data_IF_840640728747
#
_entry.id   IF_840640728747
#
_cell.length_a   1.000
_cell.length_b   1.000
_cell.length_c   1.000
_cell.angle_alpha   90.00
_cell.angle_beta   90.00
_cell.angle_gamma   90.00
#
_symmetry.space_group_name_H-M   'P 1'
#
loop_
_entity.id
_entity.type
_entity.pdbx_description
1 polymer ?
#
# COMPACT_ATOMS: atom_id res chain seq x y z
N UNK A 1 -5.99 40.51 11.86
CA UNK A 1 -6.73 41.21 11.07
C UNK A 1 -7.76 40.50 10.23
N UNK A 2 -9.11 41.07 10.75
CA UNK A 2 -10.51 39.83 10.32
C UNK A 2 -10.39 40.27 8.97
N UNK A 3 -10.18 39.24 7.83
CA UNK A 3 -10.28 39.59 6.17
C UNK A 3 -12.24 38.89 6.10
N UNK A 4 -12.84 39.64 5.42
CA UNK A 4 -13.91 39.21 5.34
C UNK A 4 -14.55 39.68 3.82
N UNK A 5 -15.22 38.06 3.22
CA UNK A 5 -15.05 38.24 2.19
C UNK A 5 -16.60 37.62 1.64
N UNK A 6 -17.22 37.42 0.48
CA UNK A 6 -18.46 36.95 0.02
C UNK A 6 -18.35 35.93 -1.11
N UNK A 7 -18.87 34.53 -0.84
CA UNK A 7 -18.69 33.55 -1.80
C UNK A 7 -20.11 33.93 -2.17
N UNK A 8 -20.33 33.22 -3.79
CA UNK A 8 -20.94 33.07 -4.58
C UNK A 8 -21.32 31.57 -4.72
N UNK A 9 -22.31 30.91 -4.55
CA UNK A 9 -22.27 29.32 -4.61
C UNK A 9 -22.67 29.28 -6.06
N UNK A 10 -22.71 28.34 -6.68
CA UNK A 10 -22.96 27.47 -7.82
C UNK A 10 -24.63 27.87 -7.86
N UNK A 11 -24.94 27.59 -7.07
CA UNK A 11 -26.80 27.88 -7.10
C UNK A 11 -26.91 29.48 -7.03
N UNK A 12 -25.95 30.51 -7.40
CA UNK A 12 -26.30 32.16 -6.40
C UNK A 12 -26.41 32.47 -4.89
N UNK A 13 -26.10 31.17 -4.45
CA UNK A 13 -26.40 31.86 -3.19
C UNK A 13 -25.56 32.21 -2.55
N UNK A 14 -24.92 33.55 -1.93
CA UNK A 14 -24.26 34.14 -0.92
C UNK A 14 -24.00 34.31 0.26
N UNK A 15 -22.89 33.63 0.25
CA UNK A 15 -21.93 33.28 2.08
C UNK A 15 -21.44 34.45 2.14
N UNK A 16 -21.67 34.64 3.73
CA UNK A 16 -20.66 35.74 4.01
C UNK A 16 -19.55 35.11 5.00
N UNK A 17 -18.20 34.93 4.36
CA UNK A 17 -17.40 34.49 4.77
C UNK A 17 -16.33 35.25 5.75
N UNK A 18 -15.94 34.71 7.34
CA UNK A 18 -14.90 35.32 7.45
C UNK A 18 -13.65 34.06 8.04
N UNK A 19 -12.26 35.11 8.18
CA UNK A 19 -11.46 34.47 8.53
C UNK A 19 -10.69 34.84 9.68
N UNK A 20 -11.19 34.08 10.73
CA UNK A 20 -11.02 33.79 12.20
C UNK A 20 -9.55 33.62 11.96
N UNK A 21 -8.66 34.63 12.66
CA UNK A 21 -7.17 33.83 12.88
C UNK A 21 -7.31 33.99 14.86
N UNK A 22 -7.24 32.08 15.22
CA UNK A 22 -7.24 32.11 16.40
C UNK A 22 -5.70 32.07 16.56
N UNK A 23 -4.77 32.89 17.54
CA UNK A 23 -3.44 33.35 18.04
C UNK A 23 -2.72 32.22 18.36
N UNK A 24 -3.29 30.57 18.00
CA UNK A 24 -2.39 29.29 19.05
C UNK A 24 -3.16 28.48 18.09
N UNK A 25 -3.78 28.10 17.27
CA UNK A 25 -3.38 27.03 15.93
C UNK A 25 -3.80 27.30 14.75
N UNK A 26 -2.92 26.94 13.87
CA UNK A 26 -3.01 26.90 12.48
C UNK A 26 -4.03 26.64 11.84
N UNK A 27 -5.23 26.70 12.33
CA UNK A 27 -6.74 26.78 11.64
C UNK A 27 -6.91 27.76 11.62
N UNK A 28 -7.32 28.67 10.30
CA UNK A 28 -7.99 29.41 10.10
C UNK A 28 -9.77 28.53 9.81
N UNK A 29 -10.81 28.96 10.97
CA UNK A 29 -12.29 28.32 10.70
C UNK A 29 -12.69 29.35 9.51
N UNK A 30 -13.14 29.09 8.68
CA UNK A 30 -14.06 29.62 7.45
C UNK A 30 -15.81 29.63 8.47
N UNK A 31 -16.33 30.83 8.82
CA UNK A 31 -17.06 31.32 9.61
C UNK A 31 -17.82 31.38 8.63
N UNK A 32 -18.77 30.55 7.85
CA UNK A 32 -19.69 31.17 6.63
C UNK A 32 -21.51 31.68 7.17
N UNK A 33 -21.81 32.97 7.17
CA UNK A 33 -23.37 33.16 7.54
C UNK A 33 -24.01 33.23 6.14
N UNK A 34 -24.88 32.89 6.09
CA UNK A 34 -26.14 32.64 4.90
C UNK A 34 -27.15 34.14 4.78
N UNK A 35 -26.24 35.13 4.06
CA UNK A 35 -27.09 36.45 3.66
C UNK A 35 -28.10 36.20 2.81
N UNK A 36 -29.56 36.49 2.76
CA UNK A 36 -30.14 36.07 1.74
C UNK A 36 -30.64 37.98 1.66
N UNK A 37 -30.15 38.15 0.13
CA UNK A 37 -29.97 39.53 -0.66
C UNK A 37 -29.05 40.46 -0.16
N UNK A 38 -28.35 40.63 -0.98
CA UNK A 38 -27.62 42.84 -1.14
C UNK A 38 -27.79 42.92 -2.43
N UNK A 39 -28.35 44.02 -2.82
CA UNK A 39 -28.92 44.67 -3.73
C UNK A 39 -27.75 45.49 -4.80
N UNK A 40 -28.51 45.54 -5.75
CA UNK A 40 -27.84 46.05 -7.35
C UNK A 40 -27.11 47.24 -7.23
N UNK A 41 -25.76 47.29 -7.62
CA UNK A 41 -25.35 48.59 -7.55
C UNK A 41 -24.25 49.70 -7.24
N UNK A 42 -23.42 48.58 -6.40
CA UNK A 42 -22.04 49.27 -6.11
C UNK A 42 -20.83 48.54 -6.59
N UNK A 43 -19.50 49.00 -6.77
CA UNK A 43 -18.83 47.80 -8.26
C UNK A 43 -17.81 47.18 -6.93
N UNK A 44 -18.52 46.13 -7.39
CA UNK A 44 -17.98 45.16 -6.42
C UNK A 44 -16.53 44.54 -7.59
N UNK A 45 -15.63 44.35 -6.15
CA UNK A 45 -14.38 43.79 -7.16
C UNK A 45 -14.41 41.97 -7.23
N UNK A 46 -15.15 41.76 -8.27
CA UNK A 46 -15.97 39.83 -8.10
C UNK A 46 -14.51 39.22 -8.92
N UNK A 47 -14.21 38.26 -8.27
CA UNK A 47 -13.23 37.39 -8.77
C UNK A 47 -13.66 35.79 -8.88
N UNK A 48 -13.44 35.38 -10.39
CA UNK A 48 -14.41 34.42 -10.96
C UNK A 48 -13.58 33.05 -10.58
N UNK A 49 -13.53 32.09 -9.86
CA UNK A 49 -11.98 31.21 -9.93
C UNK A 49 -13.68 29.20 -9.99
N UNK A 50 -12.65 28.67 -10.12
CA UNK A 50 -13.13 27.47 -9.86
C UNK A 50 -12.57 26.84 -8.94
N UNK A 51 -13.33 25.72 -8.41
CA UNK A 51 -13.91 24.83 -7.05
C UNK A 51 -11.52 24.60 -6.47
N UNK A 52 -10.66 24.46 -7.33
CA UNK A 52 -9.72 24.00 -7.56
C UNK A 52 -8.88 24.62 -6.90
N UNK A 53 -8.80 25.96 -7.52
CA UNK A 53 -8.49 27.24 -7.75
C UNK A 53 -8.98 27.94 -6.56
N UNK A 54 -10.11 27.91 -6.18
CA UNK A 54 -10.31 28.20 -4.43
C UNK A 54 -9.64 27.69 -3.66
N UNK A 55 -9.70 26.04 -3.36
CA UNK A 55 -8.56 25.22 -2.79
C UNK A 55 -7.55 26.06 -2.36
N UNK A 56 -6.74 25.67 -3.80
CA UNK A 56 -5.35 26.66 -3.61
C UNK A 56 -5.32 27.90 -2.70
N UNK A 57 -6.29 28.28 -3.04
CA UNK A 57 -6.37 30.31 -2.67
C UNK A 57 -6.34 29.86 -0.77
N UNK A 58 -7.45 28.93 -0.64
CA UNK A 58 -7.40 28.56 0.84
C UNK A 58 -5.96 27.93 1.68
N UNK A 59 -5.39 27.14 0.80
CA UNK A 59 -4.03 26.42 1.07
C UNK A 59 -3.16 27.88 1.47
N UNK A 60 -3.03 28.63 0.35
CA UNK A 60 -1.80 29.69 0.26
C UNK A 60 -2.00 30.93 1.42
N UNK A 61 -3.56 30.76 1.93
CA UNK A 61 -3.86 32.00 2.73
C UNK A 61 -3.45 31.43 4.59
N UNK A 62 -3.50 30.01 4.17
CA UNK A 62 -3.49 29.06 5.46
C UNK A 62 -2.03 28.92 5.98
N UNK A 63 -1.05 28.60 4.96
CA UNK A 63 0.49 28.56 5.03
C UNK A 63 1.43 29.56 4.42
N UNK A 64 0.74 30.72 3.62
CA UNK A 64 1.78 31.75 3.45
C UNK A 64 1.42 32.74 3.67
N UNK A 65 2.55 33.30 5.06
CA UNK A 65 2.23 34.28 5.75
C UNK A 65 2.20 35.77 4.69
N UNK A 66 3.37 35.88 3.91
CA UNK A 66 3.40 36.84 2.64
C UNK A 66 2.61 37.16 1.72
N UNK A 67 1.70 36.07 1.73
CA UNK A 67 0.54 35.79 0.26
C UNK A 67 -0.07 36.73 1.03
N UNK A 68 -0.67 35.97 2.57
CA UNK A 68 -1.96 36.91 3.10
C UNK A 68 -1.44 38.46 3.71
N UNK A 69 -0.72 38.61 4.06
CA UNK A 69 -0.04 40.32 3.82
C UNK A 69 -0.34 41.15 2.71
N UNK A 70 -0.19 40.51 1.62
CA UNK A 70 -0.17 41.18 0.32
C UNK A 70 -2.03 41.08 -0.37
N UNK A 71 -2.25 39.90 0.32
CA UNK A 71 -3.89 40.30 -0.29
C UNK A 71 -4.56 41.05 0.89
N UNK A 72 -4.22 41.08 2.08
CA UNK A 72 -4.64 42.24 3.23
C UNK A 72 -4.63 43.89 2.66
N UNK A 73 -3.36 43.76 1.81
CA UNK A 73 -2.79 44.81 1.57
C UNK A 73 -3.71 45.62 0.27
N UNK A 74 -4.03 44.93 -0.37
CA UNK A 74 -5.00 44.90 -1.72
C UNK A 74 -6.65 45.37 -1.62
N UNK A 75 -6.84 44.43 -0.56
CA UNK A 75 -7.95 44.40 0.19
C UNK A 75 -8.34 45.81 0.96
N UNK A 76 -7.24 46.56 1.47
CA UNK A 76 -7.22 47.79 1.76
C UNK A 76 -7.55 49.04 0.93
N UNK A 77 -6.89 48.44 -0.12
CA UNK A 77 -6.71 49.61 -1.26
C UNK A 77 -7.89 49.32 -2.43
N UNK A 78 -8.86 48.62 -2.30
CA UNK A 78 -10.08 48.35 -2.83
C UNK A 78 -11.01 49.87 -2.17
N UNK A 79 -11.44 50.63 -3.09
CA UNK A 79 -12.77 51.12 -2.76
C UNK A 79 -13.90 50.83 -1.60
N UNK A 80 -14.34 49.19 -1.50
CA UNK A 80 -15.21 48.37 -1.02
C UNK A 80 -13.86 47.20 -0.50
N UNK A 81 -14.24 47.85 0.97
CA UNK A 81 -13.12 47.08 1.85
C UNK A 81 -13.58 45.36 1.74
N UNK A 82 -13.96 45.02 0.73
CA UNK A 82 -14.65 43.46 1.09
C UNK A 82 -14.23 43.27 -0.57
N UNK A 83 -14.24 41.87 -1.15
CA UNK A 83 -14.03 41.30 -2.42
C UNK A 83 -15.19 40.12 -2.41
N UNK A 84 -15.43 39.68 -3.26
CA UNK A 84 -16.59 38.44 -3.57
C UNK A 84 -16.32 37.61 -4.82
N UNK A 85 -15.81 36.47 -4.45
CA UNK A 85 -15.39 35.35 -4.72
C UNK A 85 -16.60 34.52 -5.50
N UNK A 86 -16.54 34.28 -7.26
CA UNK A 86 -17.88 33.53 -7.62
C UNK A 86 -17.38 31.92 -7.97
N UNK A 87 -17.77 30.95 -7.58
CA UNK A 87 -17.63 29.24 -7.75
C UNK A 87 -17.76 29.50 -9.32
N UNK A 88 -17.00 29.31 -10.37
CA UNK A 88 -17.49 28.83 -11.39
C UNK A 88 -17.47 27.44 -11.55
N UNK A 89 -18.19 26.57 -12.32
CA UNK A 89 -17.70 25.20 -12.33
C UNK A 89 -16.79 24.93 -13.30
N UNK A 90 -15.77 24.31 -13.11
CA UNK A 90 -14.26 24.00 -14.55
C UNK A 90 -15.22 23.36 -15.40
N UNK A 91 -14.58 23.83 -16.12
CA UNK A 91 -14.41 23.28 -17.95
C UNK A 91 -14.17 21.94 -18.53
N UNK A 92 -13.31 21.58 -16.89
CA UNK A 92 -12.96 19.99 -17.21
C UNK A 92 -13.04 19.42 -15.31
N UNK A 93 -13.38 18.43 -15.00
CA UNK A 93 -13.36 17.59 -13.94
C UNK A 93 -11.49 17.30 -13.97
N UNK A 94 -10.74 18.04 -12.81
CA UNK A 94 -9.73 18.08 -12.25
C UNK A 94 -9.63 16.10 -11.62
N UNK A 95 -9.53 15.36 -12.82
CA UNK A 95 -8.86 13.92 -12.75
C UNK A 95 -7.26 13.70 -12.53
N UNK A 96 -6.85 13.05 -11.91
CA UNK A 96 -5.30 13.25 -11.56
C UNK A 96 -5.14 11.85 -12.41
N UNK A 97 -5.21 12.12 -13.95
CA UNK A 97 -4.57 11.37 -14.64
C UNK A 97 -3.49 10.50 -14.64
N UNK A 98 -2.82 11.24 -13.81
CA UNK A 98 -1.26 10.41 -14.08
C UNK A 98 -1.03 9.71 -12.58
N UNK A 99 -1.93 9.94 -11.29
CA UNK A 99 -1.67 9.16 -10.32
C UNK A 99 -3.09 7.97 -10.64
N UNK A 100 -4.24 8.45 -11.46
CA UNK A 100 -4.78 6.94 -12.01
C UNK A 100 -4.13 6.19 -12.64
N UNK A 101 -3.02 6.65 -13.62
CA UNK A 101 -2.03 5.54 -14.14
C UNK A 101 -1.11 4.87 -13.53
N UNK A 102 -0.77 5.54 -12.48
CA UNK A 102 -0.13 4.72 -11.74
C UNK A 102 -0.23 4.01 -10.97
N UNK A 103 -1.49 4.10 -9.96
CA UNK A 103 -2.64 2.99 -9.59
C UNK A 103 -2.46 1.81 -10.25
N UNK A 104 -3.51 2.29 -11.55
CA UNK A 104 -3.54 1.13 -12.39
C UNK A 104 -2.71 0.36 -12.75
N UNK A 105 -1.45 0.93 -13.12
CA UNK A 105 -0.48 -0.02 -13.05
C UNK A 105 -0.05 -0.97 -12.09
N UNK A 106 0.07 -0.40 -10.82
CA UNK A 106 0.42 -0.94 -9.53
C UNK A 106 -0.68 -2.37 -9.40
N UNK A 107 -2.08 -1.82 -8.80
CA UNK A 107 -2.75 -2.71 -9.77
C UNK A 107 -2.58 -4.42 -10.13
N UNK A 108 -2.47 -3.56 -11.60
CA UNK A 108 -2.09 -4.79 -12.85
C UNK A 108 -0.65 -5.73 -12.28
N UNK A 109 0.29 -5.04 -11.80
CA UNK A 109 1.59 -5.76 -11.43
C UNK A 109 1.00 -6.63 -10.01
N UNK A 110 0.00 -6.25 -9.47
CA UNK A 110 -0.61 -6.49 -8.06
C UNK A 110 -1.21 -8.20 -8.60
N UNK A 111 -1.91 -8.16 -9.51
CA UNK A 111 -3.01 -9.21 -9.93
C UNK A 111 -1.86 -10.08 -10.88
N UNK A 112 -1.26 -9.71 -11.62
CA UNK A 112 -0.07 -10.83 -11.93
C UNK A 112 0.50 -11.39 -11.17
N UNK A 113 1.06 -10.70 -10.04
CA UNK A 113 1.94 -11.19 -9.40
C UNK A 113 1.43 -12.37 -8.85
N UNK A 114 0.00 -12.49 -7.58
CA UNK A 114 -1.13 -13.05 -7.03
C UNK A 114 -1.24 -14.35 -8.12
N UNK A 115 -1.63 -14.10 -9.26
CA UNK A 115 -2.10 -15.43 -10.59
C UNK A 115 -0.51 -15.86 -10.90
N UNK A 116 0.53 -15.47 -10.81
CA UNK A 116 1.41 -16.34 -10.99
C UNK A 116 1.94 -16.97 -9.37
N UNK A 117 1.36 -16.59 -8.31
CA UNK A 117 1.73 -17.37 -7.05
C UNK A 117 0.83 -18.14 -7.21
N UNK A 118 -0.41 -18.14 -7.84
CA UNK A 118 -1.97 -19.17 -7.92
C UNK A 118 -0.76 -20.13 -8.13
N UNK A 119 -0.29 -20.24 -9.55
CA UNK A 119 0.41 -21.45 -10.87
C UNK A 119 1.32 -21.94 -9.76
N UNK A 120 2.41 -21.10 -9.21
CA UNK A 120 3.68 -21.62 -8.69
C UNK A 120 3.05 -22.51 -7.43
N UNK A 121 1.98 -22.02 -6.73
CA UNK A 121 1.88 -23.29 -5.80
C UNK A 121 1.27 -24.25 -6.46
N UNK A 122 0.15 -24.21 -7.08
CA UNK A 122 -0.58 -25.06 -7.31
C UNK A 122 0.82 -26.20 -8.36
N UNK A 123 1.18 -25.81 -8.96
CA UNK A 123 2.71 -26.36 -9.78
C UNK A 123 3.73 -27.39 -8.48
N UNK A 124 4.36 -26.32 -7.52
CA UNK A 124 4.86 -26.73 -7.09
C UNK A 124 4.46 -27.95 -5.91
N UNK A 125 3.13 -27.91 -5.43
CA UNK A 125 2.00 -29.14 -4.66
C UNK A 125 2.66 -30.30 -5.42
N UNK A 126 2.22 -29.99 -6.73
CA UNK A 126 2.27 -30.93 -7.58
C UNK A 126 3.60 -31.60 -7.58
N UNK A 127 4.92 -31.11 -8.05
CA UNK A 127 6.02 -31.66 -7.66
C UNK A 127 6.72 -31.68 -6.68
N UNK A 128 6.28 -31.23 -5.98
CA UNK A 128 6.95 -31.56 -4.41
C UNK A 128 5.98 -33.27 -4.07
N UNK A 129 4.54 -33.15 -4.38
CA UNK A 129 4.44 -34.78 -4.04
C UNK A 129 4.67 -35.92 -4.87
N UNK A 130 4.74 -35.28 -5.87
CA UNK A 130 6.26 -36.43 -7.40
C UNK A 130 7.13 -36.56 -6.50
N UNK A 131 7.70 -35.69 -5.61
CA UNK A 131 9.00 -35.52 -5.30
C UNK A 131 9.51 -36.33 -4.13
N UNK A 132 8.48 -37.12 -3.37
CA UNK A 132 8.21 -38.57 -3.01
C UNK A 132 9.41 -39.62 -3.75
N UNK A 133 9.08 -39.50 -4.64
CA UNK A 133 9.14 -40.75 -5.59
C UNK A 133 10.42 -40.62 -6.41
N UNK A 134 10.51 -39.64 -7.19
CA UNK A 134 11.02 -38.98 -8.14
C UNK A 134 12.26 -37.80 -7.39
N UNK A 135 13.24 -38.30 -7.61
CA UNK A 135 14.40 -37.36 -7.12
C UNK A 135 14.25 -35.84 -8.17
N UNK A 136 14.24 -35.96 -9.31
CA UNK A 136 13.75 -35.13 -11.00
C UNK A 136 12.87 -33.95 -10.23
N UNK A 137 11.88 -34.78 -9.71
CA UNK A 137 10.90 -33.92 -9.48
C UNK A 137 10.79 -32.93 -8.35
N UNK A 138 11.16 -33.62 -6.96
CA UNK A 138 11.99 -32.74 -5.79
C UNK A 138 12.57 -31.22 -6.45
N UNK A 139 13.49 -31.63 -6.95
CA UNK A 139 14.84 -30.53 -8.03
C UNK A 139 13.49 -29.63 -8.56
N UNK A 140 12.49 -29.80 -9.09
CA UNK A 140 11.74 -28.86 -10.09
C UNK A 140 11.24 -28.10 -8.96
N UNK A 141 10.70 -28.64 -7.85
CA UNK A 141 9.83 -28.54 -6.87
C UNK A 141 10.59 -27.06 -5.96
N UNK A 142 11.95 -27.57 -5.72
CA UNK A 142 12.60 -26.58 -5.34
C UNK A 142 12.82 -25.59 -6.06
N UNK A 143 13.07 -25.57 -7.99
CA UNK A 143 13.41 -24.37 -8.52
C UNK A 143 12.04 -23.35 -8.66
N UNK A 144 10.86 -24.04 -8.57
CA UNK A 144 9.70 -23.17 -7.89
C UNK A 144 9.91 -22.82 -6.85
N UNK A 145 9.61 -22.78 -5.66
CA UNK A 145 10.27 -22.31 -4.45
C UNK A 145 10.73 -21.39 -4.17
N UNK A 146 12.01 -21.50 -5.19
CA UNK A 146 13.17 -20.42 -5.45
C UNK A 146 12.41 -19.11 -5.91
N UNK A 147 11.44 -19.31 -7.29
CA UNK A 147 10.89 -18.20 -8.12
C UNK A 147 9.96 -17.70 -7.31
N UNK A 148 9.39 -18.94 -6.30
CA UNK A 148 8.44 -18.07 -4.93
C UNK A 148 8.77 -16.94 -4.44
N UNK A 149 10.14 -17.08 -3.89
CA UNK A 149 10.92 -16.51 -2.98
C UNK A 149 11.73 -15.36 -3.23
N UNK A 150 11.79 -15.58 -4.79
CA UNK A 150 12.01 -14.03 -5.61
C UNK A 150 10.85 -13.05 -5.60
N UNK A 151 9.81 -13.69 -5.72
CA UNK A 151 8.53 -12.70 -5.96
C UNK A 151 8.03 -12.07 -4.41
N UNK A 152 8.35 -13.04 -3.28
CA UNK A 152 7.91 -12.66 -2.36
C UNK A 152 9.18 -11.58 -1.33
N UNK A 153 10.30 -11.57 -2.23
CA UNK A 153 11.17 -10.26 -1.62
C UNK A 153 10.67 -9.28 -2.61
N UNK A 154 10.44 -9.71 -4.08
CA UNK A 154 10.02 -8.22 -4.30
C UNK A 154 8.67 -7.73 -3.80
N UNK A 155 7.70 -8.21 -3.03
CA UNK A 155 6.48 -7.88 -2.79
C UNK A 155 6.92 -7.06 -1.13
N UNK A 156 7.59 -7.62 -0.72
CA UNK A 156 8.10 -7.61 0.72
C UNK A 156 7.46 -8.29 1.80
N UNK A 157 6.72 -9.55 1.70
CA UNK A 157 5.79 -10.07 2.13
C UNK A 157 6.80 -11.15 3.34
N UNK A 158 8.02 -10.61 4.79
CA UNK A 158 7.87 -11.71 5.14
C UNK A 158 7.65 -13.21 5.47
N UNK A 159 6.20 -13.54 5.41
CA UNK A 159 5.66 -14.46 6.07
C UNK A 159 5.64 -15.18 4.71
N UNK A 160 5.12 -15.06 3.19
CA UNK A 160 5.35 -15.57 2.13
C UNK A 160 7.07 -16.16 2.00
N UNK A 161 7.78 -15.14 1.88
CA UNK A 161 9.50 -15.70 1.99
C UNK A 161 9.31 -17.05 2.98
N UNK A 162 8.96 -16.67 4.29
CA UNK A 162 9.17 -17.84 5.15
C UNK A 162 8.66 -19.37 4.58
N UNK A 163 6.94 -18.94 4.41
CA UNK A 163 6.88 -20.15 3.89
C UNK A 163 7.74 -20.56 2.50
N UNK A 164 7.50 -19.75 1.30
CA UNK A 164 8.48 -20.29 0.36
C UNK A 164 9.85 -21.15 0.94
N UNK A 165 10.51 -20.99 1.94
CA UNK A 165 11.91 -21.20 2.06
C UNK A 165 11.69 -22.84 2.98
N UNK A 166 10.15 -22.83 3.50
CA UNK A 166 10.09 -23.94 3.98
C UNK A 166 9.39 -25.32 2.34
N UNK A 167 9.01 -24.45 1.97
CA UNK A 167 8.95 -25.27 0.83
C UNK A 167 10.11 -25.69 0.21
N UNK A 168 11.06 -24.99 -0.01
CA UNK A 168 12.04 -25.31 -0.46
C UNK A 168 13.16 -26.82 0.82
N UNK A 169 12.76 -25.95 1.70
CA UNK A 169 13.28 -27.26 2.95
C UNK A 169 12.66 -28.48 2.62
N UNK A 170 11.29 -28.84 2.11
CA UNK A 170 10.73 -30.10 2.01
C UNK A 170 11.38 -30.74 0.71
N UNK A 171 11.46 -29.76 -0.44
CA UNK A 171 12.62 -30.59 -1.46
C UNK A 171 13.87 -30.75 -1.48
N UNK A 172 14.50 -30.19 -0.43
CA UNK A 172 15.94 -30.90 0.09
C UNK A 172 15.24 -32.21 0.79
N UNK A 173 14.77 -32.22 1.60
CA UNK A 173 14.50 -33.42 2.19
C UNK A 173 14.37 -34.26 1.08
N UNK A 174 13.50 -34.05 0.45
CA UNK A 174 13.32 -34.89 -0.86
C UNK A 174 14.23 -36.03 -2.00
N UNK A 175 15.30 -34.57 -1.86
CA UNK A 175 16.75 -34.95 -2.49
C UNK A 175 17.87 -35.65 -1.30
N UNK A 176 17.27 -36.32 -0.14
CA UNK A 176 18.02 -36.79 1.17
C UNK A 176 19.03 -35.53 1.49
N UNK A 177 19.18 -34.14 1.46
CA UNK A 177 19.84 -33.31 1.83
C UNK A 177 19.24 -32.97 3.17
N UNK A 178 19.61 -33.59 4.07
CA UNK A 178 18.80 -33.71 5.74
C UNK A 178 19.29 -32.16 6.10
N UNK A 179 20.93 -31.91 6.89
CA UNK A 179 20.98 -31.21 6.89
C UNK A 179 20.86 -29.59 6.79
N UNK A 180 20.46 -29.67 5.48
CA UNK A 180 20.72 -27.83 4.92
C UNK A 180 19.18 -28.03 5.30
N UNK A 181 18.16 -28.83 4.88
CA UNK A 181 16.64 -28.31 5.46
C UNK A 181 16.78 -28.46 6.65
N UNK A 182 17.12 -29.05 7.55
CA UNK A 182 17.47 -29.02 9.10
C UNK A 182 17.51 -27.46 9.48
N UNK A 183 18.23 -27.20 9.04
CA UNK A 183 19.13 -25.95 9.73
C UNK A 183 18.08 -24.53 8.76
N UNK A 184 17.32 -24.62 7.45
CA UNK A 184 16.23 -23.90 7.28
C UNK A 184 15.13 -24.38 8.26
N UNK A 185 14.72 -25.29 8.42
CA UNK A 185 13.39 -25.45 9.18
C UNK A 185 13.63 -24.67 10.72
N UNK A 186 14.92 -24.42 11.35
CA UNK A 186 15.15 -24.20 12.63
C UNK A 186 15.05 -22.74 12.75
N UNK A 187 15.78 -21.59 11.38
CA UNK A 187 15.90 -20.53 11.20
C UNK A 187 14.27 -20.24 11.24
N UNK A 188 13.55 -20.52 10.36
CA UNK A 188 11.83 -20.64 10.41
C UNK A 188 10.86 -20.53 11.38
N UNK A 189 11.56 -21.75 12.14
CA UNK A 189 10.32 -21.75 13.43
C UNK A 189 11.31 -20.95 14.63
N UNK A 190 12.14 -20.69 14.57
CA UNK A 190 12.37 -19.34 15.35
C UNK A 190 12.08 -18.17 15.00
N UNK A 191 12.17 -17.83 13.39
CA UNK A 191 11.23 -16.99 13.46
C UNK A 191 9.52 -17.09 13.60
N UNK A 192 9.32 -18.02 13.50
CA UNK A 192 7.93 -18.44 13.82
C UNK A 192 7.06 -18.13 15.15
N UNK A 193 8.48 -17.81 16.24
CA UNK A 193 8.27 -17.43 17.50
C UNK A 193 7.60 -15.84 17.56
N UNK A 194 7.85 -14.75 16.69
CA UNK A 194 8.10 -13.98 16.62
C UNK A 194 6.19 -13.16 15.69
N UNK A 195 6.00 -14.60 14.82
CA UNK A 195 4.78 -13.94 14.42
C UNK A 195 3.70 -14.44 14.75
N UNK A 196 2.59 -13.79 15.01
CA UNK A 196 1.17 -13.85 15.77
C UNK A 196 0.46 -15.21 15.40
N UNK A 197 0.60 -15.13 13.77
CA UNK A 197 0.34 -16.42 13.41
C UNK A 197 0.42 -17.83 13.88
N UNK A 198 0.28 -18.38 14.48
CA UNK A 198 1.20 -20.06 14.66
C UNK A 198 0.52 -20.87 13.51
N UNK A 199 0.08 -21.00 12.50
CA UNK A 199 -0.08 -21.27 10.90
C UNK A 199 1.65 -21.45 11.08
N UNK A 200 2.38 -20.70 10.47
CA UNK A 200 3.38 -20.96 9.92
C UNK A 200 5.00 -21.89 11.27
N UNK A 201 4.13 -21.65 12.48
CA UNK A 201 4.86 -22.83 13.40
C UNK A 201 4.71 -23.93 13.45
N UNK A 202 3.65 -24.20 12.70
CA UNK A 202 2.45 -25.93 12.55
C UNK A 202 2.97 -26.00 11.20
N UNK A 203 3.24 -25.47 10.53
CA UNK A 203 4.42 -25.80 8.93
C UNK A 203 5.58 -26.37 9.72
N UNK A 204 6.27 -25.77 10.02
CA UNK A 204 7.53 -26.20 10.52
C UNK A 204 7.81 -27.24 11.39
N UNK A 205 6.82 -27.64 12.35
CA UNK A 205 7.00 -29.17 13.21
C UNK A 205 6.18 -29.90 11.96
N UNK A 206 4.96 -29.51 11.55
CA UNK A 206 5.03 -30.91 10.14
C UNK A 206 6.28 -31.35 9.02
N UNK A 207 6.90 -30.48 8.41
CA UNK A 207 8.05 -30.58 7.97
C UNK A 207 8.97 -31.56 8.53
N UNK A 208 9.35 -30.82 9.83
CA UNK A 208 10.14 -31.99 11.19
C UNK A 208 9.81 -32.93 11.26
N UNK A 209 9.00 -33.52 11.74
CA UNK A 209 8.27 -34.59 11.31
C UNK A 209 8.68 -35.68 9.83
N UNK A 210 8.35 -34.73 8.70
CA UNK A 210 8.36 -35.21 7.57
C UNK A 210 10.10 -35.57 7.59
N UNK A 211 10.85 -34.96 8.18
CA UNK A 211 12.55 -34.78 7.87
C UNK A 211 13.09 -35.99 8.73
N UNK A 212 11.98 -36.45 9.76
CA UNK A 212 12.94 -37.17 10.89
C UNK A 212 12.61 -38.42 10.19
N UNK A 213 11.36 -38.96 9.85
CA UNK A 213 10.94 -39.59 8.98
C UNK A 213 11.71 -40.43 7.72
N UNK A 214 11.73 -39.33 6.84
CA UNK A 214 12.45 -39.65 5.67
C UNK A 214 13.91 -39.51 5.92
N UNK A 215 15.15 -39.42 7.15
CA UNK A 215 16.02 -39.57 7.37
C UNK A 215 16.22 -40.81 7.51
N UNK A 216 15.48 -40.99 8.72
CA UNK A 216 15.12 -42.49 9.24
C UNK A 216 15.18 -43.86 7.98
N UNK A 217 14.19 -43.69 7.56
CA UNK A 217 14.02 -44.30 6.00
C UNK A 217 15.52 -44.70 5.23
N UNK A 218 15.94 -43.59 5.21
CA UNK A 218 17.37 -42.86 4.18
C UNK A 218 18.21 -44.19 5.04
N UNK A 219 18.51 -44.17 6.72
CA UNK A 219 19.51 -45.09 6.99
C UNK A 219 18.84 -46.15 6.68
N UNK A 220 17.62 -46.59 7.28
CA UNK A 220 17.59 -47.85 6.88
C UNK A 220 17.67 -48.79 5.89
N UNK A 221 17.74 -48.07 4.57
CA UNK A 221 17.93 -48.66 3.14
C UNK A 221 19.38 -48.56 3.24
N UNK A 222 19.99 -47.62 3.74
CA UNK A 222 21.83 -47.71 3.40
C UNK A 222 22.25 -48.56 4.05
N UNK A 223 21.40 -49.17 5.04
CA UNK A 223 22.03 -50.19 6.16
C UNK A 223 21.45 -51.82 5.21
N UNK A 224 21.09 -51.74 4.76
CA UNK A 224 20.19 -53.23 4.15
C UNK A 224 20.63 -53.33 2.64
N UNK A 225 21.67 -51.97 2.21
CA UNK A 225 22.31 -52.12 1.08
C UNK A 225 23.68 -52.86 1.50
N UNK A 226 24.46 -52.26 2.80
CA UNK A 226 25.76 -53.04 3.15
C UNK A 226 25.51 -54.63 3.52
N UNK A 227 24.17 -55.05 3.77
CA UNK A 227 23.95 -56.22 4.61
C UNK A 227 23.77 -57.11 3.28
N UNK A 228 23.91 -56.25 2.56
CA UNK A 228 23.60 -57.25 0.58
C UNK A 228 24.86 -57.60 0.25
N UNK A 229 25.80 -56.30 0.40
CA UNK A 229 27.04 -56.48 0.02
C UNK A 229 28.38 -57.30 0.56
N UNK A 230 27.69 -57.83 1.84
CA UNK A 230 28.39 -58.72 3.17
C UNK A 230 27.94 -59.93 2.54
#
# INVERSE_FOLDING_TARGET
MKISFFIVDREQKIFKCYLLGERHKDNYRIKAERNEICGTNESRFLVSINCYQFYIFLNEIDNCSNFKFNLARKIKSLPNSYFVVQLIPSKYEYIDVTWGEIVNRLCYEQIEIEYMLSWLSTLGGGFSSLGDYFVQRAEIAGKIAIYQMKIAIRIGDPNLLSRCKLYFSISLIQQNKFKFAQRIIRDEYEFSKTVVDGRLRKMCLGIWSKLQYSHKMYKESKRNLRRQKL
#
